data_IF_390153820897
#
_entry.id   IF_390153820897
#
_cell.length_a   1.000
_cell.length_b   1.000
_cell.length_c   1.000
_cell.angle_alpha   90.00
_cell.angle_beta   90.00
_cell.angle_gamma   90.00
#
_symmetry.space_group_name_H-M   'P 1'
#
loop_
_entity.id
_entity.type
_entity.pdbx_description
1 polymer ?
#
# COMPACT_ATOMS: atom_id res chain seq x y z
N UNK A 1 18.89 21.58 -2.36
CA UNK A 1 19.29 20.10 -0.93
C UNK A 1 18.46 20.60 0.51
N UNK A 2 18.33 21.82 0.43
CA UNK A 2 17.55 22.33 2.15
C UNK A 2 16.17 21.96 1.96
N UNK A 3 15.28 22.16 0.77
CA UNK A 3 13.67 21.98 0.09
C UNK A 3 13.65 20.18 0.46
N UNK A 4 14.48 19.30 0.41
CA UNK A 4 14.36 17.95 1.04
C UNK A 4 14.23 17.55 2.50
N UNK A 5 15.35 18.12 3.17
CA UNK A 5 15.10 18.23 4.32
C UNK A 5 13.65 19.12 4.74
N UNK A 6 13.54 20.06 4.62
CA UNK A 6 12.53 20.56 4.59
C UNK A 6 10.86 19.94 5.10
N UNK A 7 10.64 19.11 3.36
CA UNK A 7 9.57 18.45 3.72
C UNK A 7 9.96 16.73 4.48
N UNK A 8 11.19 16.47 4.99
CA UNK A 8 11.31 15.09 5.43
C UNK A 8 10.99 16.00 6.84
N UNK A 9 11.38 17.21 7.34
CA UNK A 9 10.32 17.47 9.12
C UNK A 9 9.41 17.73 8.69
N UNK A 10 8.66 18.39 7.92
CA UNK A 10 7.23 18.79 7.33
C UNK A 10 6.02 17.30 7.59
N UNK A 11 7.02 16.19 7.13
CA UNK A 11 6.17 15.28 6.96
C UNK A 11 6.35 14.58 8.71
N UNK A 12 7.57 14.39 9.25
CA UNK A 12 7.20 14.40 10.50
C UNK A 12 6.06 14.94 11.72
N UNK A 13 6.25 16.46 11.17
CA UNK A 13 5.51 17.21 11.94
C UNK A 13 3.88 17.37 11.57
N UNK A 14 3.70 17.32 10.30
CA UNK A 14 2.02 16.97 9.88
C UNK A 14 1.42 15.16 9.87
N UNK A 15 2.11 14.17 10.25
CA UNK A 15 1.71 13.37 10.74
C UNK A 15 1.65 12.90 12.29
N UNK A 16 2.63 13.58 12.76
CA UNK A 16 2.97 13.27 14.36
C UNK A 16 3.62 12.07 14.08
N UNK A 17 4.60 11.70 13.40
CA UNK A 17 5.42 10.24 13.07
C UNK A 17 6.69 10.57 13.93
N UNK A 18 7.31 9.73 14.27
CA UNK A 18 8.93 10.00 14.41
C UNK A 18 9.63 8.55 13.01
N UNK A 19 10.18 9.48 12.65
CA UNK A 19 11.01 8.79 11.16
C UNK A 19 12.40 7.97 12.03
N UNK A 20 12.02 6.71 11.37
CA UNK A 20 13.46 6.36 11.66
C UNK A 20 14.26 5.54 10.98
N UNK A 21 15.33 6.61 11.13
CA UNK A 21 16.23 6.51 9.92
C UNK A 21 17.31 5.06 10.01
N UNK A 22 17.20 3.90 11.39
CA UNK A 22 17.86 3.00 10.87
C UNK A 22 17.07 2.16 9.88
N UNK A 23 15.99 2.11 10.15
CA UNK A 23 14.87 1.37 8.95
C UNK A 23 14.70 2.12 7.47
N UNK A 24 14.85 3.27 7.37
CA UNK A 24 14.88 4.26 6.43
C UNK A 24 16.32 4.08 5.53
N UNK A 25 15.91 4.10 3.96
CA UNK A 25 16.97 3.67 3.29
C UNK A 25 16.77 4.61 2.11
N UNK A 26 17.39 5.70 1.66
CA UNK A 26 17.51 6.75 0.46
C UNK A 26 18.27 5.94 -1.03
N UNK A 27 17.25 5.93 -1.89
CA UNK A 27 17.70 5.12 -3.12
C UNK A 27 17.71 6.28 -3.63
N UNK A 28 18.64 6.62 -4.54
CA UNK A 28 18.75 7.57 -5.22
C UNK A 28 19.26 6.98 -6.92
N UNK A 29 18.46 7.46 -8.40
CA UNK A 29 18.63 6.84 -9.78
C UNK A 29 19.32 7.69 -10.00
N UNK A 30 20.11 9.06 -9.90
CA UNK A 30 20.88 9.79 -10.88
C UNK A 30 21.89 9.26 -10.85
N UNK A 31 22.89 9.76 -11.93
CA UNK A 31 23.75 9.72 -11.81
C UNK A 31 25.32 9.71 -11.11
N UNK A 32 24.97 10.49 -10.25
CA UNK A 32 25.65 11.09 -9.44
C UNK A 32 26.42 10.27 -8.26
N UNK A 33 26.84 9.29 -7.56
CA UNK A 33 27.04 8.42 -6.78
C UNK A 33 27.29 9.61 -5.21
N UNK A 34 28.18 10.23 -5.45
CA UNK A 34 28.30 11.57 -4.24
C UNK A 34 27.25 12.37 -3.79
N UNK A 35 25.81 12.74 -4.57
CA UNK A 35 25.04 13.28 -4.39
C UNK A 35 23.85 12.24 -3.56
N UNK A 36 24.06 11.02 -3.90
CA UNK A 36 23.90 10.14 -3.05
C UNK A 36 24.06 10.01 -1.55
N UNK A 37 25.13 9.91 -1.49
CA UNK A 37 26.11 9.76 0.55
C UNK A 37 25.71 11.14 0.72
N UNK A 38 25.79 12.29 0.20
CA UNK A 38 25.46 13.33 0.61
C UNK A 38 23.77 14.31 0.91
N UNK A 39 23.08 13.31 0.47
CA UNK A 39 21.53 13.19 0.49
C UNK A 39 21.25 12.77 1.88
N UNK A 40 21.70 11.47 2.11
CA UNK A 40 21.48 10.57 2.97
C UNK A 40 22.45 11.27 4.46
N UNK A 41 23.01 11.33 4.20
CA UNK A 41 24.28 12.35 5.38
C UNK A 41 23.31 13.34 5.69
N UNK A 42 22.56 14.46 5.02
CA UNK A 42 21.52 15.79 5.41
C UNK A 42 20.06 14.85 6.05
N UNK A 43 19.93 13.44 5.47
CA UNK A 43 18.42 13.08 5.62
C UNK A 43 19.09 12.21 7.26
N UNK A 44 20.29 11.74 7.64
CA UNK A 44 20.60 11.24 8.79
C UNK A 44 19.97 9.31 8.21
N UNK A 45 19.85 8.93 7.15
CA UNK A 45 19.92 7.80 6.79
C UNK A 45 20.67 7.22 5.94
N UNK A 46 20.43 5.53 5.95
CA UNK A 46 21.50 4.80 4.69
C UNK A 46 21.00 5.00 3.23
N UNK A 47 22.13 4.97 2.37
CA UNK A 47 21.66 4.65 1.00
C UNK A 47 21.43 3.16 0.81
N UNK A 48 20.49 2.89 -0.07
CA UNK A 48 19.60 1.42 -0.15
C UNK A 48 20.60 1.57 -2.04
N UNK A 49 20.75 0.06 -1.71
CA UNK A 49 21.38 -0.33 -3.10
C UNK A 49 19.81 -0.45 -4.05
N UNK A 50 20.15 -0.43 -5.08
CA UNK A 50 19.07 -0.77 -6.31
C UNK A 50 19.40 -2.17 -7.40
N UNK A 51 18.35 -3.17 -7.52
CA UNK A 51 17.11 -2.76 -7.29
C UNK A 51 17.14 -3.48 -5.95
N UNK A 52 15.91 -3.36 -5.59
CA UNK A 52 14.93 -3.82 -4.17
C UNK A 52 13.59 -4.32 -4.12
N UNK A 53 13.38 -5.03 -3.70
CA UNK A 53 11.84 -5.28 -3.33
C UNK A 53 10.61 -4.59 -2.22
N UNK A 54 10.39 -3.74 -2.99
CA UNK A 54 9.17 -3.60 -1.99
C UNK A 54 7.94 -4.21 -2.24
N UNK A 55 7.37 -4.69 -0.60
CA UNK A 55 6.27 -5.08 -0.75
C UNK A 55 5.69 -6.72 -1.77
N UNK A 56 6.89 -7.27 -1.65
CA UNK A 56 7.15 -8.76 -2.57
C UNK A 56 7.71 -7.98 -4.06
N UNK A 57 7.38 -6.80 -4.76
CA UNK A 57 7.13 -6.37 -5.74
C UNK A 57 8.93 -5.69 -6.32
N UNK A 58 9.74 -6.47 -7.34
CA UNK A 58 11.28 -5.80 -7.67
C UNK A 58 11.11 -4.72 -8.20
N UNK A 59 11.24 -3.36 -7.45
CA UNK A 59 11.78 -2.18 -8.31
C UNK A 59 12.75 -2.35 -9.08
N UNK A 60 12.81 -1.75 -9.97
CA UNK A 60 13.42 -2.19 -10.84
C UNK A 60 13.84 -0.15 -11.67
N UNK A 61 14.79 -0.26 -11.80
CA UNK A 61 15.02 1.35 -13.26
C UNK A 61 14.49 0.93 -14.59
N UNK A 62 14.12 -0.51 -14.70
CA UNK A 62 13.29 -0.48 -16.73
C UNK A 62 11.62 -0.65 -16.09
N UNK A 63 11.58 -0.29 -17.29
CA UNK A 63 10.13 0.12 -17.27
C UNK A 63 9.44 -1.27 -16.92
N UNK A 64 8.39 -1.67 -15.76
CA UNK A 64 7.79 -2.54 -15.20
C UNK A 64 6.77 -3.65 -16.62
N UNK A 65 7.52 -4.40 -17.21
CA UNK A 65 6.87 -5.17 -18.46
C UNK A 65 5.84 -5.78 -17.74
N UNK A 66 4.60 -6.14 -18.76
CA UNK A 66 3.18 -6.84 -18.35
C UNK A 66 3.10 -8.07 -17.29
N UNK A 67 4.53 -8.87 -17.34
CA UNK A 67 4.41 -10.41 -16.83
C UNK A 67 5.06 -9.65 -15.48
N UNK A 68 6.08 -8.76 -15.37
CA UNK A 68 6.10 -8.03 -13.67
C UNK A 68 4.89 -8.01 -12.97
N UNK A 69 4.04 -7.79 -13.79
CA UNK A 69 2.64 -7.44 -12.56
C UNK A 69 1.46 -8.61 -12.29
N UNK A 70 1.77 -9.64 -13.08
CA UNK A 70 0.93 -10.83 -12.92
C UNK A 70 0.97 -11.67 -11.05
N UNK A 71 2.12 -11.63 -10.80
CA UNK A 71 1.95 -11.82 -9.43
C UNK A 71 1.47 -10.74 -8.56
N UNK A 72 1.22 -9.82 -8.70
CA UNK A 72 0.73 -8.91 -8.13
C UNK A 72 -1.02 -9.02 -8.41
N UNK A 73 -1.42 -9.44 -9.50
CA UNK A 73 -2.62 -9.54 -9.40
C UNK A 73 -3.39 -10.92 -9.14
N UNK A 74 -2.34 -11.88 -9.50
CA UNK A 74 -2.96 -12.81 -8.57
C UNK A 74 -2.77 -13.07 -7.37
N UNK A 75 -2.15 -11.98 -6.66
CA UNK A 75 -2.05 -11.94 -4.90
C UNK A 75 -3.74 -11.29 -4.94
N UNK A 76 -3.84 -10.51 -5.60
CA UNK A 76 -5.40 -9.45 -5.43
C UNK A 76 -6.45 -10.50 -5.22
N UNK A 77 -6.10 -10.68 -6.76
CA UNK A 77 -7.86 -12.06 -7.31
C UNK A 77 -7.67 -12.60 -5.84
N UNK A 78 -6.79 -14.03 -5.52
CA UNK A 78 -6.84 -14.55 -4.59
C UNK A 78 -7.22 -13.95 -3.12
N UNK A 79 -7.13 -12.78 -2.76
CA UNK A 79 -7.93 -12.06 -1.29
C UNK A 79 -8.71 -11.87 -1.98
N UNK A 80 -9.55 -11.19 -3.04
CA UNK A 80 -10.71 -11.19 -3.28
C UNK A 80 -11.70 -12.52 -3.17
N UNK A 81 -10.98 -13.66 -3.93
CA UNK A 81 -11.58 -14.82 -3.76
C UNK A 81 -11.96 -15.27 -2.17
N UNK A 82 -11.16 -15.18 -1.06
CA UNK A 82 -10.72 -15.40 -0.02
C UNK A 82 -11.90 -14.52 0.64
N UNK A 83 -12.09 -13.43 0.35
CA UNK A 83 -12.84 -12.83 0.96
C UNK A 83 -14.43 -13.13 0.83
N UNK A 84 -14.78 -12.97 -0.56
CA UNK A 84 -15.93 -13.83 -1.10
C UNK A 84 -16.32 -15.59 -0.99
N UNK A 85 -15.01 -16.21 -0.41
CA UNK A 85 -15.35 -17.64 0.13
C UNK A 85 -16.19 -17.37 1.39
N UNK A 86 -15.61 -16.22 2.35
CA UNK A 86 -15.33 -15.86 3.97
C UNK A 86 -16.63 -15.42 3.82
N UNK A 87 -17.48 -14.29 3.02
CA UNK A 87 -18.66 -14.20 3.29
C UNK A 87 -20.13 -14.78 2.57
N UNK A 88 -19.60 -15.77 2.18
CA UNK A 88 -20.45 -16.86 1.89
C UNK A 88 -20.73 -17.96 2.92
N UNK A 89 -19.43 -18.08 3.45
CA UNK A 89 -19.15 -18.90 4.64
C UNK A 89 -19.87 -18.68 6.18
N UNK A 90 -20.27 -17.20 6.13
CA UNK A 90 -20.96 -16.40 6.92
C UNK A 90 -22.52 -16.32 6.78
N UNK A 91 -23.05 -16.34 5.40
CA UNK A 91 -24.26 -16.34 4.72
C UNK A 91 -24.66 -17.90 5.04
N UNK A 92 -24.33 -18.60 4.93
CA UNK A 92 -24.78 -20.15 4.94
C UNK A 92 -25.41 -20.69 5.90
N UNK A 93 -25.32 -20.08 7.55
CA UNK A 93 -26.26 -20.49 8.10
C UNK A 93 -27.76 -20.13 8.23
N UNK A 94 -27.76 -19.32 7.12
CA UNK A 94 -29.38 -19.04 7.07
C UNK A 94 -29.77 -18.52 5.55
N UNK A 95 -29.98 -19.32 4.92
CA UNK A 95 -30.80 -19.52 3.52
C UNK A 95 -30.60 -20.95 2.49
N UNK A 96 -31.27 -21.65 3.00
CA UNK A 96 -32.07 -22.14 1.70
C UNK A 96 -32.70 -21.73 0.78
N UNK A 97 -32.33 -21.69 -0.72
CA UNK A 97 -32.76 -20.74 -1.25
C UNK A 97 -32.97 -19.00 -1.50
N UNK A 98 -32.09 -18.80 -2.36
CA UNK A 98 -32.27 -17.52 -3.16
C UNK A 98 -30.90 -17.58 -4.22
N UNK A 99 -31.63 -17.37 -5.26
CA UNK A 99 -30.75 -17.36 -6.68
C UNK A 99 -29.74 -16.08 -6.29
N UNK A 100 -28.57 -16.61 -7.44
CA UNK A 100 -27.83 -15.90 -7.91
C UNK A 100 -28.24 -14.35 -7.91
N UNK A 101 -27.75 -13.95 -6.58
CA UNK A 101 -27.80 -12.36 -6.67
C UNK A 101 -26.65 -11.77 -7.06
N UNK A 102 -26.59 -10.77 -8.21
CA UNK A 102 -25.49 -10.36 -9.07
C UNK A 102 -24.77 -8.87 -7.95
N UNK A 103 -23.07 -9.77 -8.35
CA UNK A 103 -22.17 -9.08 -7.01
C UNK A 103 -22.95 -7.11 -7.21
N UNK A 104 -23.44 -6.63 -7.85
CA UNK A 104 -23.77 -5.23 -8.10
C UNK A 104 -24.69 -5.32 -6.32
N UNK A 105 -25.79 -6.25 -6.19
CA UNK A 105 -26.50 -6.08 -5.31
C UNK A 105 -26.00 -5.80 -3.70
N UNK A 106 -24.46 -7.15 -3.45
CA UNK A 106 -24.03 -6.96 -2.10
C UNK A 106 -23.60 -5.65 -2.07
N UNK A 107 -22.84 -4.90 -3.01
CA UNK A 107 -22.08 -3.69 -2.60
C UNK A 107 -23.10 -2.33 -2.18
N UNK A 108 -24.20 -2.65 -2.29
CA UNK A 108 -25.24 -1.60 -2.15
C UNK A 108 -25.58 -1.75 -0.69
N UNK A 109 -25.98 -3.32 -0.52
CA UNK A 109 -26.46 -2.95 1.25
C UNK A 109 -25.40 -2.63 1.82
N UNK A 110 -23.77 -3.11 1.88
CA UNK A 110 -23.30 -2.50 2.71
C UNK A 110 -22.41 -1.27 2.56
N UNK A 111 -23.08 -0.63 1.66
CA UNK A 111 -22.67 1.07 1.19
C UNK A 111 -23.64 1.72 2.73
N UNK A 112 -25.33 1.35 2.45
CA UNK A 112 -25.74 1.62 3.85
C UNK A 112 -25.86 1.24 4.57
N UNK A 113 -25.60 0.38 5.14
CA UNK A 113 -25.45 -0.55 6.33
C UNK A 113 -24.26 0.56 7.09
N UNK A 114 -23.29 1.43 6.38
CA UNK A 114 -21.85 2.26 6.97
C UNK A 114 -22.01 3.36 7.34
N UNK A 115 -23.72 4.32 7.12
CA UNK A 115 -24.01 5.86 7.00
C UNK A 115 -24.38 6.09 8.41
N UNK A 116 -24.65 4.87 9.67
CA UNK A 116 -25.43 5.51 11.06
C UNK A 116 -24.37 5.07 11.67
N UNK A 117 -23.86 6.15 12.27
CA UNK A 117 -22.84 6.33 12.79
C UNK A 117 -22.04 7.72 13.75
N UNK A 118 -22.74 8.37 13.78
CA UNK A 118 -22.56 9.51 14.62
C UNK A 118 -23.94 11.06 15.50
N UNK A 119 -24.11 10.28 16.02
CA UNK A 119 -24.27 11.48 17.25
C UNK A 119 -24.30 11.14 18.70
N UNK A 120 -23.66 11.24 19.65
CA UNK A 120 -24.48 11.87 20.76
C UNK A 120 -24.12 12.86 21.23
N UNK A 121 -24.71 14.03 21.89
CA UNK A 121 -25.12 15.14 22.42
C UNK A 121 -24.24 15.96 22.52
#
# INVERSE_FOLDING_TARGET
MRNLLFLWKMFEWVLGLKINTKKTELHYLGPNANRANRLADILGCRVGNLPFRYLGVPLHIKTLLKEDWNPIVNRIENRIESWKAKLLSRGETHTGQLDTFEPSVILLHNIQSATMGSEPH
#
